data_IF_358955227230
#
_entry.id   IF_358955227230
#
_cell.length_a   1.000
_cell.length_b   1.000
_cell.length_c   1.000
_cell.angle_alpha   90.00
_cell.angle_beta   90.00
_cell.angle_gamma   90.00
#
_symmetry.space_group_name_H-M   'P 1'
#
loop_
_entity.id
_entity.type
_entity.pdbx_description
1 polymer ?
#
# COMPACT_ATOMS: atom_id res chain seq x y z
N UNK A 1 0.63 3.28 -32.96
CA UNK A 1 0.06 3.09 -31.50
C UNK A 1 1.08 2.08 -31.21
N UNK A 2 2.20 2.52 -30.85
CA UNK A 2 2.95 1.41 -29.54
C UNK A 2 2.46 1.12 -28.67
N UNK A 3 2.13 -0.19 -28.90
CA UNK A 3 1.52 -0.95 -27.55
C UNK A 3 2.60 -0.59 -26.56
N UNK A 4 2.42 0.08 -25.57
CA UNK A 4 2.97 0.10 -24.19
C UNK A 4 2.67 -1.44 -23.69
N UNK A 5 3.64 -2.28 -23.95
CA UNK A 5 3.55 -3.52 -23.26
C UNK A 5 4.02 -3.31 -21.70
N UNK A 6 2.61 -2.76 -21.35
CA UNK A 6 2.76 -2.88 -20.09
C UNK A 6 3.08 -4.28 -19.25
N UNK A 7 3.84 -4.62 -18.90
CA UNK A 7 4.38 -6.15 -18.51
C UNK A 7 3.88 -6.00 -17.04
N UNK A 8 2.67 -6.54 -17.37
CA UNK A 8 2.26 -6.79 -15.64
C UNK A 8 2.10 -8.55 -15.46
N UNK A 9 2.07 -8.73 -14.27
CA UNK A 9 2.57 -10.15 -13.76
C UNK A 9 1.16 -10.73 -14.32
N UNK A 10 -0.01 -10.62 -14.86
CA UNK A 10 -0.94 -11.38 -15.50
C UNK A 10 -0.68 -11.48 -16.86
N UNK A 11 -0.31 -10.47 -18.00
CA UNK A 11 0.36 -10.05 -18.81
C UNK A 11 1.72 -11.79 -19.07
N UNK A 12 1.99 -11.85 -18.00
CA UNK A 12 3.21 -12.77 -18.22
C UNK A 12 2.81 -14.07 -18.20
N UNK A 13 1.55 -13.86 -17.13
CA UNK A 13 0.90 -15.17 -16.87
C UNK A 13 -0.03 -15.98 -18.41
N UNK A 14 -0.26 -14.93 -19.14
CA UNK A 14 -0.90 -15.18 -20.03
C UNK A 14 -0.21 -15.84 -21.19
N UNK A 15 0.85 -15.12 -21.02
CA UNK A 15 1.76 -15.48 -22.12
C UNK A 15 3.10 -16.86 -22.15
N UNK A 16 2.72 -16.87 -20.97
CA UNK A 16 3.33 -18.29 -20.64
C UNK A 16 2.44 -19.80 -20.48
N UNK A 17 1.13 -19.49 -20.23
CA UNK A 17 0.05 -19.93 -20.56
C UNK A 17 -0.15 -20.18 -22.32
N UNK A 18 -0.01 -19.40 -22.90
CA UNK A 18 0.18 -19.68 -24.41
C UNK A 18 1.31 -20.56 -24.78
N UNK A 19 2.69 -19.99 -24.47
CA UNK A 19 3.80 -21.11 -24.70
C UNK A 19 3.63 -22.40 -24.11
N UNK A 20 2.53 -23.13 -23.40
CA UNK A 20 2.46 -24.38 -23.03
C UNK A 20 1.56 -24.96 -23.97
N UNK A 21 0.42 -24.23 -24.44
CA UNK A 21 -0.49 -24.35 -25.50
C UNK A 21 0.12 -24.57 -26.78
N UNK A 22 1.28 -24.16 -27.20
CA UNK A 22 2.08 -23.94 -28.24
C UNK A 22 2.84 -25.30 -28.60
N UNK A 23 3.59 -25.25 -27.27
CA UNK A 23 4.52 -26.42 -27.40
C UNK A 23 4.18 -27.76 -27.12
N UNK A 24 5.15 -28.75 -28.12
CA UNK A 24 5.19 -29.97 -28.01
C UNK A 24 5.84 -30.52 -27.27
N UNK A 25 7.16 -30.04 -26.39
CA UNK A 25 8.23 -30.30 -25.51
C UNK A 25 7.82 -30.23 -24.64
N UNK A 26 7.59 -31.59 -23.17
CA UNK A 26 7.32 -31.29 -22.03
C UNK A 26 8.60 -30.96 -21.32
N UNK A 27 9.40 -30.73 -21.53
CA UNK A 27 10.22 -29.75 -20.49
C UNK A 27 10.24 -28.62 -20.54
N UNK A 28 9.54 -27.87 -21.72
CA UNK A 28 9.59 -26.44 -21.89
C UNK A 28 8.13 -26.53 -21.62
N UNK A 29 6.84 -27.26 -21.27
CA UNK A 29 5.94 -27.18 -20.76
C UNK A 29 6.16 -27.02 -18.76
N UNK A 30 6.77 -27.71 -18.61
CA UNK A 30 7.40 -28.03 -17.39
C UNK A 30 7.64 -26.67 -16.90
N UNK A 31 9.07 -26.10 -17.47
CA UNK A 31 9.70 -25.48 -17.15
C UNK A 31 8.28 -23.59 -16.90
N UNK A 32 7.73 -23.37 -18.17
CA UNK A 32 6.61 -22.35 -18.13
C UNK A 32 5.61 -22.49 -16.58
N UNK A 33 5.15 -24.04 -16.63
CA UNK A 33 4.36 -23.93 -15.29
C UNK A 33 5.18 -23.59 -14.23
N UNK A 34 6.31 -23.99 -13.63
CA UNK A 34 6.93 -23.32 -12.93
C UNK A 34 7.38 -22.12 -13.33
N UNK A 35 6.84 -21.45 -14.19
CA UNK A 35 8.16 -19.83 -14.60
C UNK A 35 6.08 -19.02 -13.74
N UNK A 36 4.89 -20.43 -13.70
CA UNK A 36 3.55 -19.65 -13.83
C UNK A 36 3.37 -19.62 -11.78
N UNK A 37 4.18 -20.96 -11.86
CA UNK A 37 4.05 -20.67 -10.35
C UNK A 37 4.25 -19.59 -9.74
N UNK A 38 5.67 -18.56 -9.51
CA UNK A 38 6.67 -18.04 -9.48
C UNK A 38 5.93 -16.79 -9.72
N UNK A 39 5.14 -16.66 -10.81
CA UNK A 39 4.42 -15.55 -10.66
C UNK A 39 3.39 -15.25 -10.00
N UNK A 40 2.60 -16.53 -9.85
CA UNK A 40 1.13 -16.38 -8.87
C UNK A 40 1.99 -16.08 -7.74
N UNK A 41 2.98 -16.19 -6.90
CA UNK A 41 3.72 -16.05 -5.74
C UNK A 41 3.41 -14.66 -5.45
N UNK A 42 4.66 -14.43 -6.60
CA UNK A 42 4.93 -12.73 -6.86
C UNK A 42 3.13 -11.81 -6.49
N UNK A 43 2.20 -12.54 -7.24
CA UNK A 43 1.12 -11.42 -7.14
C UNK A 43 0.75 -11.54 -6.32
N UNK A 44 0.67 -12.54 -5.34
CA UNK A 44 -0.51 -12.90 -4.23
C UNK A 44 0.63 -12.09 -2.80
N UNK A 45 2.13 -12.00 -2.58
CA UNK A 45 2.55 -11.20 -2.06
C UNK A 45 2.38 -9.43 -2.50
N UNK A 46 2.33 -9.41 -4.40
CA UNK A 46 1.87 -7.95 -4.24
C UNK A 46 0.66 -7.80 -3.49
N UNK A 47 -0.67 -8.33 -3.42
CA UNK A 47 -1.68 -8.13 -3.22
C UNK A 47 -1.56 -7.95 -1.23
N UNK A 48 -0.75 -8.90 -1.09
CA UNK A 48 -0.82 -9.02 0.38
C UNK A 48 -0.04 -7.79 1.00
N UNK A 49 0.71 -7.16 0.30
CA UNK A 49 1.40 -5.95 0.89
C UNK A 49 0.62 -5.19 0.31
N UNK A 50 -0.27 -4.84 -0.30
CA UNK A 50 -0.92 -3.68 -0.72
C UNK A 50 -2.65 -4.05 0.31
N UNK A 51 -2.81 -4.88 0.82
CA UNK A 51 -3.64 -5.11 2.01
C UNK A 51 -3.06 -4.63 3.43
N UNK A 52 -1.37 -5.10 3.62
CA UNK A 52 -1.06 -3.90 4.69
C UNK A 52 -1.15 -3.12 4.83
N UNK A 53 -0.42 -2.33 3.54
CA UNK A 53 -0.38 -0.76 3.37
C UNK A 53 -1.61 -0.34 3.39
N UNK A 54 -3.09 -0.86 3.14
CA UNK A 54 -3.99 -0.07 3.20
C UNK A 54 -4.86 -0.34 4.95
N UNK A 55 -4.09 -1.44 5.74
CA UNK A 55 -4.56 -1.34 7.34
C UNK A 55 -3.42 -0.43 7.94
N UNK A 56 -2.25 -0.25 7.52
CA UNK A 56 -1.44 0.75 7.83
C UNK A 56 -1.48 2.29 7.61
N UNK A 57 -2.71 2.50 6.91
CA UNK A 57 -2.93 4.09 6.85
C UNK A 57 -3.16 4.15 8.39
N UNK A 58 -3.18 5.43 8.70
CA UNK A 58 -3.52 5.53 10.23
C UNK A 58 -4.62 5.77 10.09
N UNK A 59 -5.58 4.90 10.61
CA UNK A 59 -7.17 4.87 11.25
C UNK A 59 -7.49 6.51 11.61
N UNK A 60 -7.83 6.93 10.71
CA UNK A 60 -7.80 8.61 10.96
C UNK A 60 -8.05 8.85 12.40
N UNK A 61 -7.10 9.10 13.14
CA UNK A 61 -7.35 9.82 14.53
C UNK A 61 -8.47 10.55 14.99
N UNK A 62 -9.40 10.14 15.20
CA UNK A 62 -10.56 10.56 15.83
C UNK A 62 -10.25 12.45 16.18
N UNK A 63 -9.98 13.07 16.45
CA UNK A 63 -9.33 14.19 16.92
C UNK A 63 -9.40 13.83 18.48
N UNK A 64 -8.39 13.77 19.01
CA UNK A 64 -8.33 13.33 20.75
C UNK A 64 -9.09 14.35 21.03
N UNK A 65 -10.11 14.12 22.19
CA UNK A 65 -11.25 15.50 22.74
C UNK A 65 -10.01 16.34 23.53
N UNK A 66 -10.52 17.16 23.91
CA UNK A 66 -9.36 18.22 24.74
C UNK A 66 -9.42 17.75 25.88
N UNK A 67 -10.08 16.79 26.49
CA UNK A 67 -9.77 16.00 28.07
C UNK A 67 -8.93 14.60 27.43
N UNK A 68 -9.05 14.34 26.49
CA UNK A 68 -8.19 13.11 26.48
C UNK A 68 -6.47 13.94 26.18
N UNK A 69 -6.69 14.53 25.28
CA UNK A 69 -5.08 15.76 24.86
C UNK A 69 -4.40 15.77 26.49
N UNK A 70 -5.52 16.41 27.67
CA UNK A 70 -5.13 16.80 28.57
C UNK A 70 -4.63 16.14 29.61
N UNK A 71 -5.10 14.83 29.63
CA UNK A 71 -4.58 13.66 30.55
C UNK A 71 -3.60 13.06 29.87
N UNK A 72 -3.27 12.42 28.77
CA UNK A 72 -2.11 12.01 27.84
C UNK A 72 -1.28 13.12 28.61
N UNK A 73 -1.13 14.25 28.52
CA UNK A 73 0.10 14.83 28.67
C UNK A 73 0.52 15.10 30.41
N UNK A 74 -1.14 14.69 31.31
CA UNK A 74 -0.65 14.85 32.91
C UNK A 74 0.27 13.52 33.00
N UNK A 75 0.07 12.51 32.87
CA UNK A 75 0.54 10.88 32.93
C UNK A 75 1.86 10.72 32.69
N UNK A 76 2.20 11.77 31.17
CA UNK A 76 3.27 11.87 30.77
C UNK A 76 4.23 12.62 31.26
N UNK A 77 3.64 12.82 32.20
CA UNK A 77 4.92 13.74 32.59
C UNK A 77 5.40 15.29 32.74
N UNK A 78 4.56 15.39 31.05
CA UNK A 78 5.09 16.52 30.04
C UNK A 78 4.08 17.84 30.05
N UNK A 79 4.57 18.69 31.03
CA UNK A 79 3.66 19.99 30.65
C UNK A 79 3.51 20.50 29.44
N UNK A 80 2.30 20.38 28.47
CA UNK A 80 2.53 20.82 26.96
C UNK A 80 2.68 22.42 27.37
N UNK A 81 3.50 23.44 26.68
CA UNK A 81 3.71 24.39 26.55
C UNK A 81 2.48 24.59 25.56
N UNK A 82 1.14 24.81 25.84
CA UNK A 82 0.46 25.40 24.85
C UNK A 82 0.98 26.72 24.19
N UNK A 83 0.93 26.45 23.06
CA UNK A 83 1.05 27.59 21.93
C UNK A 83 -0.25 27.87 21.67
N UNK A 84 -0.74 29.39 22.19
CA UNK A 84 -1.45 29.87 21.47
C UNK A 84 -1.59 30.03 20.34
N UNK A 85 -2.18 29.29 19.16
CA UNK A 85 -2.05 29.43 17.95
C UNK A 85 -3.08 30.14 17.62
N UNK A 86 -3.32 31.58 17.89
CA UNK A 86 -4.55 32.60 17.28
C UNK A 86 -3.88 32.81 16.12
N UNK A 87 -3.65 32.07 14.78
CA UNK A 87 -3.94 31.77 13.61
C UNK A 87 -5.05 31.39 13.11
N UNK A 88 -6.10 32.11 12.21
CA UNK A 88 -6.53 31.06 11.50
C UNK A 88 -5.58 31.31 9.78
N UNK A 89 -6.16 30.22 9.51
CA UNK A 89 -5.46 29.77 7.79
C UNK A 89 -5.78 30.95 6.54
N UNK A 90 -6.23 31.82 7.35
CA UNK A 90 -6.72 32.72 5.86
C UNK A 90 -6.20 34.40 6.26
N UNK A 91 -4.47 34.32 7.33
CA UNK A 91 -3.64 35.08 7.86
C UNK A 91 -4.48 36.52 8.33
N UNK A 92 -5.74 36.68 9.00
CA UNK A 92 -5.95 37.98 9.86
C UNK A 92 -6.13 37.65 11.28
N UNK A 93 -5.46 38.42 12.23
CA UNK A 93 -5.27 38.59 13.47
C UNK A 93 -6.03 39.05 14.38
N UNK A 94 -6.37 38.29 15.26
CA UNK A 94 -7.90 39.10 15.68
C UNK A 94 -7.36 39.41 17.25
N UNK A 95 -7.76 40.81 17.63
CA UNK A 95 -7.14 41.45 18.64
C UNK A 95 -7.88 41.53 20.07
#
# INVERSE_FOLDING_TARGET
MEEKDDISILNLIEKNIGKIKASHNFQAKSFYISTIEKLCEAYDQLISAELISLEEKPSISKPMTKEQYDEFFKNAGILPKRIKVNKRLDGKEIN
#
